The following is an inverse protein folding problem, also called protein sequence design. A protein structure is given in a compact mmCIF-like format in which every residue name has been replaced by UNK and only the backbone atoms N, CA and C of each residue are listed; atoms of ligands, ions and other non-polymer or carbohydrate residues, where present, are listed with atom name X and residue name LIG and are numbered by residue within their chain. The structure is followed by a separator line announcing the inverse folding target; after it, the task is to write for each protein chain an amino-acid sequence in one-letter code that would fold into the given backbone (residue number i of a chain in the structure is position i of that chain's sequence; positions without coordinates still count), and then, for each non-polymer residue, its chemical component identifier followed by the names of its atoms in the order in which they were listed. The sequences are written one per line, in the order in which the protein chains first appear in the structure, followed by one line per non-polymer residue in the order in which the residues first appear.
data_IF_470056245228
#
_entry.id   IF_470056245228
#
_cell.length_a   1.000
_cell.length_b   1.000
_cell.length_c   1.000
_cell.angle_alpha   90.00
_cell.angle_beta   90.00
_cell.angle_gamma   90.00
#
_symmetry.space_group_name_H-M   'P 1'
#
loop_
_entity.id
_entity.type
_entity.pdbx_description
1 polymer ?
#
# COMPACT_ATOMS: atom_id res chain seq x y z
N UNK A 1 -4.35 0.72 34.47
CA UNK A 1 -5.69 0.53 33.88
C UNK A 1 -5.59 0.06 32.30
N UNK A 2 -5.67 -1.22 32.04
CA UNK A 2 -5.32 -1.78 30.87
C UNK A 2 -5.16 -1.67 29.78
N UNK A 3 -4.49 -1.23 28.67
CA UNK A 3 -4.52 -1.09 27.50
C UNK A 3 -4.89 -2.42 26.46
N UNK A 4 -6.02 -2.66 26.40
CA UNK A 4 -6.23 -3.80 25.43
C UNK A 4 -5.47 -4.16 24.30
N UNK A 5 -4.80 -4.63 23.95
CA UNK A 5 -3.78 -4.79 22.18
C UNK A 5 -5.11 -5.43 21.86
N UNK A 6 -6.08 -5.08 20.80
CA UNK A 6 -6.64 -5.50 19.64
C UNK A 6 -6.27 -5.76 18.75
N UNK A 7 -5.53 -7.11 18.42
CA UNK A 7 -4.93 -8.16 17.60
C UNK A 7 -6.09 -8.17 17.21
N UNK A 8 -6.53 -7.62 16.15
CA UNK A 8 -7.45 -7.67 14.71
C UNK A 8 -6.50 -7.50 13.83
N UNK A 9 -6.65 -9.31 13.12
CA UNK A 9 -5.60 -9.32 11.70
C UNK A 9 -6.22 -8.65 10.49
N UNK A 10 -5.54 -7.59 10.79
CA UNK A 10 -5.44 -6.81 9.17
C UNK A 10 -3.94 -6.06 9.41
N UNK A 11 -3.58 -6.89 8.60
CA UNK A 11 -2.10 -6.40 8.27
C UNK A 11 -1.72 -4.41 7.98
N UNK A 12 -1.52 -3.98 8.87
CA UNK A 12 -1.61 -2.69 8.96
C UNK A 12 -1.28 -1.88 7.80
N UNK A 13 -1.88 -0.68 6.99
CA UNK A 13 -1.41 -0.07 6.18
C UNK A 13 0.25 0.25 5.96
N UNK A 14 0.78 0.51 7.09
CA UNK A 14 2.01 0.67 7.19
C UNK A 14 2.75 -0.74 6.78
N UNK A 15 2.16 -2.04 7.20
CA UNK A 15 3.06 -3.09 7.17
C UNK A 15 2.70 -3.39 5.65
N UNK A 16 1.81 -3.15 4.97
CA UNK A 16 1.66 -3.18 3.69
C UNK A 16 2.62 -2.45 2.90
N UNK A 17 2.64 -0.85 3.13
CA UNK A 17 4.07 -0.38 3.01
C UNK A 17 5.42 -0.86 2.82
N UNK A 18 5.53 -1.35 4.21
CA UNK A 18 7.30 -1.72 4.93
C UNK A 18 7.38 -2.66 3.78
N UNK A 19 6.62 -3.63 3.21
CA UNK A 19 6.55 -4.57 2.66
C UNK A 19 6.29 -4.72 1.10
N UNK A 20 6.03 -3.29 0.33
CA UNK A 20 6.52 -3.31 -0.95
C UNK A 20 8.05 -2.85 -0.55
N UNK A 21 8.29 -1.78 0.09
CA UNK A 21 9.66 -1.02 -0.03
C UNK A 21 10.30 -2.50 0.27
N UNK A 22 10.22 -3.74 1.09
CA UNK A 22 11.10 -4.40 0.76
C UNK A 22 11.00 -5.55 -0.39
N UNK A 23 10.30 -5.40 -1.33
CA UNK A 23 10.43 -6.46 -2.49
C UNK A 23 11.02 -4.94 -3.59
N UNK A 24 10.84 -3.96 -3.55
CA UNK A 24 11.95 -2.85 -4.53
C UNK A 24 13.11 -3.72 -4.03
N UNK A 25 13.45 -3.91 -3.21
CA UNK A 25 15.19 -4.60 -2.71
C UNK A 25 15.45 -6.12 -3.41
N UNK A 26 14.57 -6.85 -3.92
CA UNK A 26 14.76 -7.91 -4.12
C UNK A 26 13.98 -8.97 -4.99
N UNK A 27 13.41 -7.96 -5.95
CA UNK A 27 12.56 -8.25 -7.41
C UNK A 27 13.03 -9.14 -8.51
N UNK A 28 13.07 -10.48 -8.53
CA UNK A 28 12.79 -11.44 -9.93
C UNK A 28 12.34 -10.66 -11.20
N UNK A 29 12.94 -10.31 -12.15
CA UNK A 29 12.49 -10.01 -13.36
C UNK A 29 11.36 -10.34 -14.40
N UNK A 30 10.70 -11.16 -14.02
CA UNK A 30 9.30 -11.88 -14.53
C UNK A 30 8.63 -11.98 -13.77
N UNK A 31 7.37 -10.87 -14.70
CA UNK A 31 6.05 -11.04 -13.65
C UNK A 31 5.74 -9.73 -13.00
N UNK A 32 6.86 -9.15 -12.50
CA UNK A 32 7.09 -7.78 -11.30
C UNK A 32 5.71 -7.11 -11.61
N UNK A 33 5.92 -6.63 -12.87
CA UNK A 33 4.96 -5.71 -13.39
C UNK A 33 3.22 -5.86 -13.12
N UNK A 34 3.34 -6.83 -13.47
CA UNK A 34 1.61 -7.87 -12.97
C UNK A 34 1.35 -7.71 -11.94
N UNK A 35 2.42 -8.04 -10.87
CA UNK A 35 2.47 -8.19 -9.19
C UNK A 35 1.82 -6.81 -8.31
N UNK A 36 2.97 -5.71 -8.92
CA UNK A 36 2.79 -4.46 -8.79
C UNK A 36 1.29 -3.97 -8.67
N UNK A 37 1.08 -4.25 -10.42
CA UNK A 37 -0.37 -4.04 -10.65
C UNK A 37 -1.44 -4.04 -9.59
N UNK A 38 -1.62 -5.63 -9.28
CA UNK A 38 -2.45 -5.90 -8.38
C UNK A 38 -2.17 -5.79 -6.89
N UNK A 39 -0.75 -4.98 -6.51
CA UNK A 39 -0.80 -4.70 -4.95
C UNK A 39 -1.50 -3.21 -5.06
N UNK A 40 -1.30 -2.44 -6.13
CA UNK A 40 -1.44 -1.20 -6.66
C UNK A 40 -3.16 -0.73 -5.92
N UNK A 41 -3.81 -1.64 -6.85
CA UNK A 41 -5.43 -2.40 -7.04
C UNK A 41 -5.49 -2.62 -5.61
N UNK A 42 -5.11 -3.28 -4.92
CA UNK A 42 -5.70 -3.89 -3.68
C UNK A 42 -5.29 -2.50 -2.66
N UNK A 43 -3.96 -2.05 -2.69
CA UNK A 43 -3.78 -0.83 -1.22
C UNK A 43 -5.09 0.52 -2.14
N UNK A 44 -5.37 0.73 -3.13
CA UNK A 44 -6.52 1.90 -3.63
C UNK A 44 -7.98 1.28 -3.02
N UNK A 45 -8.16 -0.33 -3.02
CA UNK A 45 -9.72 -0.53 -2.60
C UNK A 45 -9.96 -0.61 -1.26
N UNK A 46 -8.66 -0.59 -0.18
CA UNK A 46 -8.42 -0.47 1.14
C UNK A 46 -8.63 0.67 1.80
N UNK A 47 -8.09 1.98 1.11
CA UNK A 47 -7.88 3.58 0.49
C UNK A 47 -9.67 3.62 1.21
N UNK A 48 -10.08 3.36 -0.84
CA UNK A 48 -11.65 3.44 -0.68
C UNK A 48 -12.72 2.79 0.35
N UNK A 49 -12.56 2.02 0.48
CA UNK A 49 -13.09 1.11 1.66
C UNK A 49 -13.14 1.81 2.93
N UNK A 50 -11.97 2.36 3.41
CA UNK A 50 -11.97 3.03 4.64
C UNK A 50 -12.43 4.60 4.41
N UNK A 51 -12.66 5.10 3.39
CA UNK A 51 -13.32 5.99 3.04
C UNK A 51 -14.98 6.69 3.53
N UNK A 52 -15.06 5.14 2.80
CA UNK A 52 -16.38 4.97 2.71
C UNK A 52 -16.70 4.50 3.88
N UNK A 53 -16.07 3.98 4.81
CA UNK A 53 -16.62 4.01 6.07
C UNK A 53 -16.53 4.72 7.13
N UNK A 54 -16.10 6.02 6.60
CA UNK A 54 -15.72 7.67 7.28
C UNK A 54 -14.80 7.42 8.31
N UNK A 55 -13.66 6.52 7.96
CA UNK A 55 -12.33 6.15 9.08
C UNK A 55 -11.19 7.28 8.76
N UNK A 56 -11.17 7.86 7.62
CA UNK A 56 -10.21 8.67 6.87
C UNK A 56 -11.55 9.69 6.63
N UNK A 57 -10.65 11.17 5.99
CA UNK A 57 -10.95 12.56 5.68
C UNK A 57 -10.92 12.13 4.39
N UNK A 58 -11.38 12.76 3.36
CA UNK A 58 -10.99 13.24 2.34
C UNK A 58 -9.92 13.11 1.26
N UNK A 59 -9.35 14.17 2.66
CA UNK A 59 -7.38 15.01 2.31
C UNK A 59 -6.78 13.19 2.65
N UNK A 60 -7.03 13.08 3.66
CA UNK A 60 -6.14 11.84 3.97
C UNK A 60 -6.40 10.65 3.15
N UNK A 61 -7.46 10.32 2.14
CA UNK A 61 -7.77 9.69 1.27
C UNK A 61 -7.01 9.94 0.50
N UNK A 62 -7.29 11.47 -0.29
CA UNK A 62 -6.19 11.43 -1.49
C UNK A 62 -5.05 11.65 -1.43
N UNK A 63 -4.02 12.18 -0.24
CA UNK A 63 -3.05 12.00 -0.08
C UNK A 63 -2.08 10.67 0.33
N UNK A 64 -3.38 9.38 0.94
CA UNK A 64 -2.86 8.23 0.75
C UNK A 64 -2.95 7.34 -1.04
N UNK A 65 -3.49 7.83 -1.69
CA UNK A 65 -3.70 7.35 -2.99
C UNK A 65 -2.65 8.44 -3.70
N UNK A 66 -2.36 9.21 -3.49
CA UNK A 66 -1.14 9.68 -4.17
C UNK A 66 0.12 9.84 -3.68
N UNK A 67 0.21 8.64 -2.78
CA UNK A 67 1.41 7.76 -2.16
C UNK A 67 1.53 6.87 -3.05
N UNK A 68 0.60 6.19 -2.73
CA UNK A 68 0.31 4.71 -3.45
C UNK A 68 0.73 4.33 -5.15
N UNK A 69 0.51 6.02 -5.96
CA UNK A 69 0.94 6.16 -7.15
C UNK A 69 2.50 6.38 -6.98
N UNK A 70 2.83 7.06 -6.56
CA UNK A 70 4.30 7.52 -6.16
C UNK A 70 5.04 6.42 -5.72
N UNK A 71 4.78 5.68 -5.13
CA UNK A 71 5.78 4.57 -4.80
C UNK A 71 5.66 3.67 -6.07
N UNK A 72 4.55 3.15 -6.96
CA UNK A 72 4.51 2.36 -8.06
C UNK A 72 5.28 3.39 -9.14
N UNK A 73 5.64 4.67 -9.44
CA UNK A 73 6.12 4.83 -10.30
C UNK A 73 7.83 4.70 -9.72
N UNK A 74 7.89 5.40 -8.66
CA UNK A 74 9.55 4.65 -8.35
C UNK A 74 9.86 3.35 -8.46
N UNK A 75 9.26 2.49 -8.59
CA UNK A 75 9.01 0.80 -8.48
C UNK A 75 9.05 0.56 -10.15
N UNK A 76 8.64 1.11 -10.68
CA UNK A 76 8.34 1.05 -12.59
C UNK A 76 9.99 1.63 -12.71
N UNK A 77 10.62 3.01 -12.49
CA UNK A 77 11.44 3.49 -12.58
C UNK A 77 12.77 2.82 -12.39
N UNK A 78 12.52 2.12 -11.17
CA UNK A 78 13.80 1.20 -10.50
C UNK A 78 13.88 -0.38 -11.46
N UNK A 79 12.81 -0.35 -12.10
CA UNK A 79 12.88 -1.73 -12.97
C UNK A 79 13.43 -1.30 -14.51
N UNK A 80 13.20 -0.47 -15.28
CA UNK A 80 13.93 0.11 -15.95
C UNK A 80 15.12 0.46 -16.36
N UNK A 81 15.64 0.61 -15.50
CA UNK A 81 17.29 0.63 -15.25
C UNK A 81 18.14 -0.93 -14.75
#
# INVERSE_FOLDING_TARGET
MSASQTSTGGKSVVDLVLSLEGQVASCPTVNWHKGLKGKTKMALEKINGAFDAKRISAEESLHLKQRVYSVQDKLIELALW
#
